data_IF_229459652905
#
_entry.id   IF_229459652905
#
_cell.length_a   1.000
_cell.length_b   1.000
_cell.length_c   1.000
_cell.angle_alpha   90.00
_cell.angle_beta   90.00
_cell.angle_gamma   90.00
#
_symmetry.space_group_name_H-M   'P 1'
#
loop_
_entity.id
_entity.type
_entity.pdbx_description
1 polymer ?
#
# COMPACT_ATOMS: atom_id res chain seq x y z
N UNK A 1 30.28 11.16 -0.70
CA UNK A 1 29.22 11.28 0.18
C UNK A 1 28.71 12.95 0.09
N UNK A 2 29.82 13.60 -0.13
CA UNK A 2 30.07 15.34 0.60
C UNK A 2 29.08 16.02 -0.94
N UNK A 3 29.35 15.89 -1.78
CA UNK A 3 28.71 16.23 -3.02
C UNK A 3 27.22 15.39 -4.13
N UNK A 4 26.78 14.88 -3.32
CA UNK A 4 25.32 14.19 -3.67
C UNK A 4 24.48 15.11 -3.19
N UNK A 5 22.87 14.71 -3.87
CA UNK A 5 21.95 15.83 -3.95
C UNK A 5 21.42 15.41 -2.23
N UNK A 6 21.35 16.80 -1.40
CA UNK A 6 21.46 16.49 0.21
C UNK A 6 19.61 15.69 0.40
N UNK A 7 18.69 16.10 -0.54
CA UNK A 7 17.54 15.09 -0.40
C UNK A 7 17.52 14.34 -0.40
N UNK A 8 18.17 13.34 -1.22
CA UNK A 8 18.64 11.77 -1.62
C UNK A 8 19.40 11.33 -0.34
N UNK A 9 20.23 12.23 0.29
CA UNK A 9 20.99 11.56 1.96
C UNK A 9 19.50 11.17 2.59
N UNK A 10 18.77 11.98 2.81
CA UNK A 10 17.91 12.09 3.68
C UNK A 10 16.69 10.95 3.65
N UNK A 11 16.64 10.51 2.30
CA UNK A 11 16.02 9.34 2.09
C UNK A 11 16.05 8.31 3.42
N UNK A 12 15.13 7.71 3.32
CA UNK A 12 15.03 6.69 4.45
C UNK A 12 13.92 5.49 4.09
N UNK A 13 14.11 4.46 3.80
CA UNK A 13 13.32 3.09 3.34
C UNK A 13 13.21 1.90 3.86
N UNK A 14 12.78 2.01 4.97
CA UNK A 14 13.32 0.86 6.35
C UNK A 14 12.56 -0.66 5.82
N UNK A 15 11.58 -1.08 4.77
CA UNK A 15 11.28 -2.17 4.46
C UNK A 15 12.03 -2.98 3.59
N UNK A 16 13.20 -1.98 3.42
CA UNK A 16 14.78 -2.31 2.64
C UNK A 16 15.48 -1.81 3.06
N UNK A 17 15.56 -1.99 4.47
CA UNK A 17 16.95 -1.73 4.68
C UNK A 17 17.72 -2.49 5.76
N UNK A 18 18.55 -2.16 6.92
CA UNK A 18 19.32 -3.28 7.52
C UNK A 18 19.37 -4.17 8.27
N UNK A 19 18.16 -4.88 8.24
CA UNK A 19 17.47 -6.28 8.83
C UNK A 19 17.41 -7.09 7.33
N UNK A 20 17.07 -6.62 6.12
CA UNK A 20 16.73 -7.26 5.06
C UNK A 20 18.07 -7.66 4.80
N UNK A 21 19.17 -6.86 4.78
CA UNK A 21 20.55 -7.27 4.49
C UNK A 21 21.26 -7.90 4.99
N UNK A 22 20.77 -7.89 6.70
CA UNK A 22 21.47 -8.98 7.49
C UNK A 22 20.32 -10.51 6.97
N UNK A 23 19.27 -10.32 6.62
CA UNK A 23 18.71 -11.78 6.52
C UNK A 23 19.43 -12.01 5.19
N UNK A 24 19.32 -11.35 4.39
CA UNK A 24 20.07 -11.67 2.97
C UNK A 24 21.58 -12.59 3.11
N UNK A 25 22.50 -11.84 4.26
CA UNK A 25 23.59 -12.70 4.59
C UNK A 25 23.34 -13.98 5.64
N UNK A 26 22.80 -13.72 6.14
CA UNK A 26 21.87 -15.28 6.96
C UNK A 26 21.41 -16.13 6.06
N UNK A 27 20.76 -15.84 4.67
CA UNK A 27 20.51 -16.73 3.91
C UNK A 27 21.58 -17.12 2.99
N UNK A 28 22.39 -16.43 2.78
CA UNK A 28 23.81 -16.88 2.23
C UNK A 28 24.67 -18.14 2.85
N UNK A 29 25.00 -17.48 4.22
CA UNK A 29 25.64 -17.99 5.43
C UNK A 29 25.21 -19.91 5.54
N UNK A 30 23.46 -19.86 6.12
CA UNK A 30 22.78 -21.14 5.60
C UNK A 30 23.55 -21.66 4.15
N UNK A 31 23.64 -21.31 3.46
CA UNK A 31 23.90 -21.84 1.74
C UNK A 31 25.22 -22.43 1.74
N UNK A 32 26.35 -21.59 2.49
CA UNK A 32 27.72 -22.01 2.87
C UNK A 32 27.48 -23.59 4.06
N UNK A 33 26.04 -23.63 4.37
CA UNK A 33 26.53 -24.88 5.64
C UNK A 33 26.97 -24.02 6.96
N UNK A 34 26.42 -22.83 6.99
CA UNK A 34 27.10 -22.13 8.23
C UNK A 34 25.59 -23.51 9.54
N UNK A 35 25.83 -23.15 10.71
CA UNK A 35 25.24 -24.04 11.24
C UNK A 35 24.41 -22.96 12.03
N UNK A 36 22.81 -22.57 12.02
CA UNK A 36 22.24 -21.47 12.69
C UNK A 36 21.23 -22.24 13.64
N UNK A 37 20.22 -21.73 14.49
CA UNK A 37 19.44 -22.36 15.48
C UNK A 37 18.07 -22.65 14.03
N UNK A 38 17.88 -22.69 12.96
CA UNK A 38 16.89 -22.47 11.82
C UNK A 38 17.32 -22.55 10.80
N UNK A 39 17.08 -23.56 10.13
CA UNK A 39 17.07 -23.82 8.35
C UNK A 39 17.01 -23.18 7.28
N UNK A 40 16.28 -21.65 7.48
CA UNK A 40 15.63 -20.80 6.78
C UNK A 40 15.33 -19.51 7.23
N UNK A 41 14.99 -18.55 6.49
CA UNK A 41 15.17 -17.36 6.66
C UNK A 41 13.53 -17.24 5.95
N UNK A 42 12.48 -16.35 7.20
CA UNK A 42 11.09 -16.33 6.60
C UNK A 42 10.77 -14.62 6.32
N UNK A 43 11.18 -14.24 5.24
CA UNK A 43 10.52 -13.23 5.10
C UNK A 43 9.11 -12.60 5.55
N UNK A 44 9.06 -12.24 6.41
CA UNK A 44 7.70 -11.75 6.82
C UNK A 44 7.69 -10.39 6.93
N UNK A 45 8.56 -9.77 5.96
CA UNK A 45 8.68 -8.13 6.49
C UNK A 45 8.06 -7.46 4.68
N UNK A 46 8.21 -7.76 3.53
CA UNK A 46 7.11 -7.21 2.63
C UNK A 46 5.77 -8.21 2.38
N UNK A 47 5.16 -6.96 1.36
CA UNK A 47 3.53 -7.63 1.42
C UNK A 47 3.55 -7.93 -0.53
N UNK A 48 4.48 -8.89 -0.79
CA UNK A 48 4.50 -9.88 -2.08
C UNK A 48 3.64 -10.65 -1.96
N UNK A 49 2.48 -10.85 -2.28
CA UNK A 49 1.63 -12.09 -2.22
C UNK A 49 2.41 -13.00 -2.89
N UNK A 50 2.63 -13.15 -4.35
CA UNK A 50 3.24 -14.46 -4.75
C UNK A 50 4.67 -15.06 -4.17
N UNK A 51 5.25 -14.00 -3.99
CA UNK A 51 6.35 -14.70 -3.22
C UNK A 51 6.33 -15.35 -2.17
N UNK A 52 4.90 -15.13 -1.49
CA UNK A 52 4.26 -15.79 -0.39
C UNK A 52 3.73 -16.88 -0.39
N UNK A 53 3.64 -17.36 -1.77
CA UNK A 53 2.74 -18.80 -2.07
C UNK A 53 1.24 -18.26 -2.13
N UNK A 54 0.80 -17.01 -2.55
CA UNK A 54 -0.88 -16.64 -2.86
C UNK A 54 -0.32 -17.36 -4.38
N UNK A 55 -1.59 -17.96 -4.73
CA UNK A 55 -1.84 -18.33 -6.35
C UNK A 55 -2.37 -17.39 -7.69
N UNK A 56 -1.58 -17.04 -8.43
CA UNK A 56 -2.15 -16.27 -9.21
C UNK A 56 -3.56 -16.48 -9.81
N UNK A 57 -4.50 -15.22 -9.83
CA UNK A 57 -5.36 -15.56 -10.56
C UNK A 57 -5.79 -16.11 -12.16
N UNK A 58 -6.30 -17.37 -12.51
CA UNK A 58 -6.28 -17.70 -13.80
C UNK A 58 -6.47 -17.24 -14.92
N UNK A 59 -7.89 -16.34 -14.96
CA UNK A 59 -7.94 -15.55 -15.50
C UNK A 59 -7.34 -14.16 -16.36
N UNK A 60 -6.51 -13.91 -15.17
CA UNK A 60 -5.32 -12.47 -15.24
C UNK A 60 -4.15 -13.18 -16.23
N UNK A 61 -3.87 -13.86 -15.95
CA UNK A 61 -2.39 -15.26 -16.54
C UNK A 61 -2.64 -15.32 -18.10
N UNK A 62 -4.70 -16.04 -18.39
CA UNK A 62 -4.64 -16.29 -19.42
C UNK A 62 -4.92 -15.39 -20.58
N UNK A 63 -5.55 -13.98 -20.03
CA UNK A 63 -5.33 -12.80 -21.06
C UNK A 63 -4.19 -12.34 -20.92
N UNK A 64 -3.63 -12.36 -20.53
CA UNK A 64 -1.78 -11.61 -20.36
C UNK A 64 -1.19 -12.55 -21.34
N UNK A 65 -1.15 -14.09 -21.06
CA UNK A 65 -0.47 -14.48 -22.14
C UNK A 65 -1.53 -14.33 -23.56
N UNK A 66 -2.17 -14.00 -23.56
CA UNK A 66 -2.75 -14.15 -25.28
C UNK A 66 -2.45 -12.70 -25.64
N UNK A 67 -2.12 -11.93 -25.22
CA UNK A 67 -2.12 -10.68 -25.42
C UNK A 67 -0.43 -10.22 -25.65
N UNK A 68 0.52 -11.14 -25.05
CA UNK A 68 1.93 -11.74 -24.85
C UNK A 68 2.02 -12.51 -26.18
N UNK A 69 1.39 -13.48 -27.04
CA UNK A 69 1.32 -14.15 -27.93
C UNK A 69 -0.03 -13.83 -28.65
N UNK A 70 -0.19 -13.32 -29.56
CA UNK A 70 -1.57 -13.45 -29.65
C UNK A 70 -1.76 -14.68 -30.47
N UNK A 71 -0.48 -15.48 -31.38
CA UNK A 71 -1.12 -16.56 -31.96
C UNK A 71 -1.68 -17.63 -31.10
N UNK A 72 -1.57 -17.36 -30.03
CA UNK A 72 -2.49 -18.46 -29.00
C UNK A 72 -4.12 -18.21 -28.86
N UNK A 73 -4.65 -16.89 -29.70
CA UNK A 73 -6.14 -16.66 -29.71
C UNK A 73 -6.93 -18.03 -30.43
N UNK A 74 -5.92 -18.52 -31.20
CA UNK A 74 -6.59 -19.86 -31.97
C UNK A 74 -6.23 -21.15 -31.56
N UNK A 75 -5.75 -21.00 -29.82
CA UNK A 75 -5.74 -22.38 -29.24
C UNK A 75 -7.35 -22.28 -28.43
N UNK A 76 -8.01 -23.59 -28.64
CA UNK A 76 -9.18 -24.22 -27.90
C UNK A 76 -9.29 -24.38 -26.11
N UNK A 77 -7.51 -24.12 -25.86
CA UNK A 77 -7.24 -24.06 -24.32
C UNK A 77 -7.38 -22.93 -23.84
N UNK A 78 -7.70 -22.07 -24.16
CA UNK A 78 -7.94 -20.53 -23.56
C UNK A 78 -9.67 -20.52 -23.89
N UNK A 79 -10.31 -19.93 -22.41
CA UNK A 79 -11.72 -19.37 -22.91
C UNK A 79 -12.03 -18.59 -23.44
N UNK A 80 -13.36 -18.37 -24.25
CA UNK A 80 -13.86 -17.30 -25.14
C UNK A 80 -13.45 -15.32 -24.37
N UNK A 81 -14.30 -15.55 -23.67
CA UNK A 81 -14.15 -14.57 -22.69
C UNK A 81 -12.56 -13.59 -22.28
N UNK A 82 -11.37 -14.62 -22.37
CA UNK A 82 -10.30 -14.30 -22.35
C UNK A 82 -9.71 -14.05 -23.73
N UNK A 83 -9.91 -14.75 -24.24
CA UNK A 83 -9.76 -13.94 -26.06
C UNK A 83 -10.49 -12.75 -26.44
N UNK A 84 -11.76 -12.63 -25.87
CA UNK A 84 -12.84 -11.41 -25.95
C UNK A 84 -11.82 -10.33 -25.54
N UNK A 85 -11.08 -10.40 -24.41
CA UNK A 85 -10.52 -9.38 -23.25
C UNK A 85 -9.58 -9.01 -24.04
N UNK A 86 -8.32 -10.28 -24.50
CA UNK A 86 -7.25 -10.08 -25.40
C UNK A 86 -7.46 -9.34 -26.92
N UNK A 87 -8.14 -9.65 -27.37
CA UNK A 87 -8.19 -9.14 -28.57
C UNK A 87 -8.81 -7.42 -28.33
N UNK A 88 -9.48 -7.58 -27.59
CA UNK A 88 -10.44 -5.74 -27.23
C UNK A 88 -9.02 -4.70 -26.40
N UNK A 89 -7.93 -5.36 -25.80
CA UNK A 89 -6.75 -4.69 -25.53
C UNK A 89 -5.80 -4.66 -26.55
N UNK A 90 -5.69 -5.81 -27.53
CA UNK A 90 -4.86 -5.70 -28.42
C UNK A 90 -5.03 -4.42 -29.60
N UNK A 91 -6.56 -4.58 -29.83
CA UNK A 91 -7.35 -3.61 -30.52
C UNK A 91 -7.23 -1.95 -30.54
N UNK A 92 -6.90 -1.61 -28.40
CA UNK A 92 -6.73 -0.68 -28.61
C UNK A 92 -5.00 -0.59 -28.72
N UNK A 93 -4.25 -1.21 -28.50
CA UNK A 93 -2.79 -0.90 -28.95
C UNK A 93 -2.07 -0.30 -29.89
N UNK A 94 -1.00 0.09 -29.90
CA UNK A 94 -0.56 0.75 -31.28
C UNK A 94 -0.15 -0.44 -32.08
N UNK A 95 -0.74 -0.83 -33.48
CA UNK A 95 -0.19 -2.01 -34.11
C UNK A 95 -0.39 -3.45 -33.30
N UNK A 96 -1.72 -3.63 -32.31
CA UNK A 96 -2.13 -4.71 -32.03
C UNK A 96 -1.22 -5.07 -31.47
N UNK A 97 0.22 -5.28 -30.75
CA UNK A 97 0.86 -5.15 -29.92
C UNK A 97 1.25 -4.24 -28.52
N UNK A 98 1.38 -4.97 -27.63
CA UNK A 98 1.35 -4.81 -25.81
C UNK A 98 3.20 -3.96 -26.17
N UNK A 99 4.11 -3.58 -27.06
CA UNK A 99 5.13 -3.35 -27.44
C UNK A 99 5.21 -2.30 -28.00
N UNK A 100 4.08 -1.78 -28.18
CA UNK A 100 3.65 -0.10 -28.79
C UNK A 100 3.59 0.81 -27.55
N UNK A 101 4.08 1.95 -27.24
CA UNK A 101 4.09 2.90 -26.50
C UNK A 101 2.53 3.01 -26.40
N UNK A 102 1.65 3.17 -25.27
CA UNK A 102 0.20 3.92 -25.38
C UNK A 102 0.47 5.88 -24.85
N UNK A 103 -0.38 6.17 -25.15
CA UNK A 103 -0.59 7.69 -24.74
C UNK A 103 -0.18 7.41 -23.28
N UNK A 104 0.19 8.87 -23.23
CA UNK A 104 1.25 9.56 -21.66
C UNK A 104 0.16 9.38 -20.60
N UNK A 105 -1.28 9.39 -20.72
CA UNK A 105 -2.31 8.92 -19.46
C UNK A 105 -2.67 7.29 -19.15
N UNK A 106 -2.03 6.73 -20.75
CA UNK A 106 -2.67 5.05 -20.82
C UNK A 106 -3.49 4.80 -21.94
N UNK A 107 -3.73 3.94 -22.16
CA UNK A 107 -4.91 3.45 -23.15
C UNK A 107 -6.30 3.96 -22.56
N UNK A 108 -6.76 4.26 -23.79
CA UNK A 108 -7.96 5.15 -23.56
C UNK A 108 -8.90 4.50 -23.10
N UNK A 109 -9.15 3.29 -24.16
CA UNK A 109 -10.18 2.15 -23.88
C UNK A 109 -9.86 1.56 -22.18
N UNK A 110 -8.65 1.23 -21.65
CA UNK A 110 -8.55 1.07 -20.00
C UNK A 110 -8.99 2.19 -19.24
N UNK A 111 -8.64 3.34 -19.49
CA UNK A 111 -8.87 4.51 -18.89
C UNK A 111 -10.40 4.46 -18.74
N UNK A 112 -11.64 4.40 -19.62
CA UNK A 112 -12.50 3.77 -19.94
C UNK A 112 -13.25 2.97 -18.93
N UNK A 113 -12.48 2.08 -18.90
CA UNK A 113 -12.61 0.66 -17.79
C UNK A 113 -12.50 0.88 -16.61
N UNK A 114 -11.57 1.97 -16.20
CA UNK A 114 -11.35 2.09 -14.70
C UNK A 114 -12.88 3.16 -14.76
N UNK A 115 -13.07 4.28 -15.60
CA UNK A 115 -14.26 4.64 -15.11
C UNK A 115 -15.67 4.46 -14.63
N UNK A 116 -15.57 2.87 -15.19
CA UNK A 116 -16.70 2.16 -15.05
C UNK A 116 -16.52 1.23 -14.46
N UNK A 117 -15.36 0.80 -14.15
CA UNK A 117 -15.38 -0.02 -12.51
C UNK A 117 -16.15 1.21 -11.71
N UNK A 118 -15.06 2.65 -11.32
CA UNK A 118 -15.41 3.45 -10.15
C UNK A 118 -16.96 3.72 -9.76
N UNK A 119 -17.88 3.69 -11.28
CA UNK A 119 -19.33 4.15 -11.23
C UNK A 119 -20.31 3.24 -10.66
N UNK A 120 -19.48 1.81 -11.35
CA UNK A 120 -20.13 0.56 -10.07
C UNK A 120 -19.94 0.36 -9.12
N UNK A 121 -18.55 0.83 -8.23
CA UNK A 121 -18.16 0.78 -7.30
C UNK A 121 -18.56 1.27 -6.54
N UNK A 122 -18.96 2.80 -6.74
CA UNK A 122 -19.26 3.89 -6.03
C UNK A 122 -20.67 4.12 -6.25
N UNK A 123 -21.66 3.13 -6.52
CA UNK A 123 -23.18 3.00 -7.04
C UNK A 123 -23.78 4.01 -7.82
N UNK A 124 -23.32 3.97 -8.88
CA UNK A 124 -23.79 5.06 -9.79
C UNK A 124 -23.04 6.16 -9.97
N UNK A 125 -22.23 7.03 -9.06
CA UNK A 125 -21.51 7.76 -9.13
C UNK A 125 -20.04 7.94 -10.52
N UNK A 126 -21.08 8.59 -11.19
CA UNK A 126 -19.77 9.26 -12.73
C UNK A 126 -18.48 9.30 -12.38
N UNK A 127 -17.80 8.69 -12.83
CA UNK A 127 -16.03 8.72 -12.99
C UNK A 127 -15.83 8.90 -14.58
N UNK A 128 -15.04 10.48 -15.03
CA UNK A 128 -14.47 10.55 -16.35
C UNK A 128 -13.37 9.46 -16.56
N UNK A 129 -13.19 9.46 -17.89
CA UNK A 129 -11.76 8.86 -18.34
C UNK A 129 -10.63 9.65 -18.42
N UNK A 130 -11.10 11.03 -18.81
CA UNK A 130 -9.81 12.09 -18.61
C UNK A 130 -9.67 12.64 -17.38
N UNK A 131 -10.09 12.07 -16.06
CA UNK A 131 -9.71 12.13 -14.78
C UNK A 131 -9.04 10.94 -14.68
N UNK A 132 -8.77 9.62 -15.20
CA UNK A 132 -7.89 8.68 -14.84
C UNK A 132 -6.50 9.00 -15.56
N UNK A 133 -5.55 8.36 -14.77
CA UNK A 133 -4.26 8.45 -15.04
C UNK A 133 -4.24 7.14 -14.56
N UNK A 134 -3.31 6.05 -15.99
CA UNK A 134 -2.99 5.30 -15.60
C UNK A 134 -1.30 5.23 -14.81
N UNK A 135 -0.89 4.13 -14.01
CA UNK A 135 0.49 4.43 -13.57
C UNK A 135 1.05 3.33 -13.41
N UNK A 136 3.04 3.40 -12.93
CA UNK A 136 3.31 1.97 -12.68
C UNK A 136 3.58 1.36 -11.43
N UNK A 137 2.45 1.12 -11.01
CA UNK A 137 1.81 0.95 -9.77
C UNK A 137 1.24 2.46 -8.91
N UNK A 138 0.54 2.00 -7.92
CA UNK A 138 0.47 3.61 -6.73
C UNK A 138 1.28 3.88 -6.76
N UNK A 139 2.84 3.69 -6.36
CA UNK A 139 3.78 4.75 -5.93
C UNK A 139 4.14 5.62 -7.00
N UNK A 140 4.34 5.30 -8.41
CA UNK A 140 4.43 6.14 -8.98
C UNK A 140 3.12 7.31 -9.64
N UNK A 141 1.92 6.84 -9.24
CA UNK A 141 1.09 8.17 -9.11
C UNK A 141 0.86 8.99 -7.78
N UNK A 142 1.71 8.39 -7.03
CA UNK A 142 1.80 8.82 -5.29
C UNK A 142 2.92 9.76 -5.37
N UNK A 143 4.26 9.25 -6.53
CA UNK A 143 5.53 10.07 -6.48
C UNK A 143 4.92 11.18 -7.62
N UNK A 144 4.26 11.03 -8.59
CA UNK A 144 3.68 12.31 -9.61
C UNK A 144 3.22 13.29 -9.23
N UNK A 145 2.09 13.18 -8.06
CA UNK A 145 0.98 14.31 -7.71
C UNK A 145 2.07 15.26 -5.97
N UNK A 146 2.95 14.55 -5.75
CA UNK A 146 3.94 14.60 -4.57
C UNK A 146 4.64 15.83 -5.41
N UNK A 147 5.27 15.29 -6.60
CA UNK A 147 5.99 16.20 -7.94
C UNK A 147 5.42 17.58 -8.05
N UNK A 148 4.23 17.47 -8.20
CA UNK A 148 3.60 18.59 -9.02
C UNK A 148 3.17 19.17 -7.59
N UNK A 149 2.55 18.87 -6.43
CA UNK A 149 2.36 20.01 -5.22
C UNK A 149 3.67 20.30 -5.08
N UNK A 150 4.49 20.05 -4.72
CA UNK A 150 5.70 20.23 -3.78
C UNK A 150 6.22 21.77 -4.50
N UNK A 151 6.42 22.65 -3.71
CA UNK A 151 7.06 23.94 -4.58
C UNK A 151 7.37 24.96 -3.30
N UNK A 152 7.92 26.12 -2.98
CA UNK A 152 8.33 27.21 -2.25
C UNK A 152 9.56 26.50 -1.23
N UNK A 153 10.03 27.21 -0.45
CA UNK A 153 11.04 27.63 0.28
C UNK A 153 10.92 27.75 1.59
N UNK A 154 11.63 27.72 2.45
CA UNK A 154 11.83 28.00 3.94
C UNK A 154 10.19 28.17 4.28
N UNK A 155 9.61 29.40 4.81
CA UNK A 155 8.15 29.26 5.22
C UNK A 155 6.63 29.02 4.31
N UNK A 156 7.42 28.94 2.99
CA UNK A 156 6.36 28.50 2.14
C UNK A 156 6.83 26.89 1.68
N UNK A 157 7.58 26.47 1.64
CA UNK A 157 7.88 24.79 1.23
C UNK A 157 6.47 24.29 1.75
N UNK A 158 6.72 23.64 0.77
CA UNK A 158 4.90 22.60 0.93
C UNK A 158 5.20 21.76 2.08
N UNK A 159 4.15 21.65 2.95
CA UNK A 159 3.70 20.77 4.03
C UNK A 159 3.06 19.56 3.19
N UNK A 160 3.75 18.43 3.64
CA UNK A 160 2.48 17.07 3.57
C UNK A 160 2.35 16.65 4.35
N UNK A 161 0.44 16.31 5.40
CA UNK A 161 0.47 15.87 6.43
C UNK A 161 0.45 13.91 5.56
N UNK A 162 0.76 13.39 6.69
CA UNK A 162 1.26 11.86 6.79
C UNK A 162 0.98 11.17 8.31
N UNK A 163 0.27 9.91 7.98
CA UNK A 163 -0.11 9.28 9.23
C UNK A 163 0.72 8.73 10.21
N UNK A 164 0.81 8.89 11.25
CA UNK A 164 2.11 8.29 12.11
C UNK A 164 1.27 7.02 12.77
N UNK A 165 1.94 5.61 12.62
CA UNK A 165 2.46 4.99 12.07
C UNK A 165 2.13 5.14 10.29
N UNK A 166 3.21 5.54 9.14
CA UNK A 166 2.56 5.87 7.67
C UNK A 166 3.14 4.58 6.83
N UNK A 167 3.09 4.45 5.98
CA UNK A 167 3.53 3.53 4.51
C UNK A 167 5.20 4.20 4.03
N UNK A 168 6.35 3.76 4.66
CA UNK A 168 7.34 4.95 4.51
C UNK A 168 7.59 5.35 2.89
N UNK A 169 6.30 5.09 1.79
CA UNK A 169 7.19 5.71 0.48
C UNK A 169 6.80 7.18 0.65
N UNK A 170 5.95 7.64 1.14
CA UNK A 170 5.29 8.94 1.88
C UNK A 170 6.80 9.25 2.26
N UNK A 171 7.05 9.00 3.42
CA UNK A 171 8.67 10.10 4.23
C UNK A 171 9.70 9.77 3.34
N UNK A 172 9.69 8.53 2.72
CA UNK A 172 10.88 8.90 1.68
C UNK A 172 11.03 9.60 0.16
N UNK A 173 9.63 10.01 -0.47
CA UNK A 173 8.86 10.70 -1.59
C UNK A 173 9.07 12.26 -0.91
N UNK A 174 8.77 12.63 0.31
CA UNK A 174 8.90 14.02 0.51
C UNK A 174 10.33 13.94 0.94
N UNK A 175 10.76 13.41 1.47
CA UNK A 175 12.57 13.65 1.74
C UNK A 175 13.24 14.28 0.25
N UNK A 176 12.77 12.94 -0.76
CA UNK A 176 13.11 12.96 -1.93
C UNK A 176 13.09 14.41 -2.56
N UNK A 177 11.85 14.97 -2.77
CA UNK A 177 11.27 16.28 -3.41
C UNK A 177 11.44 17.41 -2.13
N UNK A 178 12.33 17.07 -0.99
CA UNK A 178 12.59 18.06 -0.22
C UNK A 178 11.66 18.77 0.40
N UNK A 179 10.14 18.34 0.58
CA UNK A 179 8.88 18.50 1.59
C UNK A 179 9.31 18.70 2.46
N UNK A 180 8.38 19.41 3.43
CA UNK A 180 8.66 19.44 5.02
C UNK A 180 7.18 18.24 4.98
N UNK A 181 7.59 17.13 6.04
CA UNK A 181 6.73 16.08 6.43
C UNK A 181 5.74 16.35 7.88
N UNK A 182 4.32 16.57 7.52
CA UNK A 182 3.98 17.03 8.52
C UNK A 182 2.78 16.04 9.30
N UNK A 183 3.48 15.36 10.40
CA UNK A 183 2.83 14.09 11.06
C UNK A 183 1.77 14.76 11.58
N UNK A 184 0.83 13.56 11.48
CA UNK A 184 -0.31 13.02 12.48
C UNK A 184 -0.17 11.81 12.97
N UNK A 185 -1.15 11.73 14.53
CA UNK A 185 -0.72 10.49 15.14
C UNK A 185 -2.22 9.69 14.97
N UNK A 186 -2.14 8.65 14.23
CA UNK A 186 -3.40 7.53 14.66
C UNK A 186 -3.23 7.55 15.99
N UNK A 187 -4.54 6.90 16.51
CA UNK A 187 -5.17 6.53 17.73
C UNK A 187 -4.85 5.02 17.97
N UNK A 188 -4.00 3.94 18.02
CA UNK A 188 -4.01 3.19 19.02
C UNK A 188 -4.78 2.53 19.88
N UNK A 189 -5.49 3.35 20.41
CA UNK A 189 -5.94 2.98 21.62
C UNK A 189 -7.73 2.68 21.29
N UNK A 190 -7.76 3.47 20.31
CA UNK A 190 -8.91 3.47 18.89
C UNK A 190 -8.68 2.89 17.70
N UNK A 191 -8.16 1.49 17.84
CA UNK A 191 -8.14 1.00 16.82
C UNK A 191 -7.55 1.60 15.35
N UNK A 192 -6.29 2.21 16.00
CA UNK A 192 -5.67 3.37 15.01
C UNK A 192 -6.71 4.33 14.16
N UNK A 193 -7.64 4.28 14.44
CA UNK A 193 -8.72 5.72 13.80
C UNK A 193 -7.82 6.56 13.68
N UNK A 194 -8.26 7.87 12.93
CA UNK A 194 -8.25 8.89 12.37
C UNK A 194 -8.84 10.11 13.59
N UNK A 195 -8.08 10.89 13.99
CA UNK A 195 -8.71 12.17 15.08
C UNK A 195 -8.70 13.65 14.27
N UNK A 196 -9.42 14.12 14.55
CA UNK A 196 -9.73 15.62 13.29
C UNK A 196 -8.82 16.65 14.27
N UNK A 197 -9.28 16.42 15.50
CA UNK A 197 -8.41 16.94 16.25
C UNK A 197 -6.75 17.04 16.65
N UNK A 198 -6.53 16.01 16.62
CA UNK A 198 -4.78 15.72 15.87
C UNK A 198 -4.73 16.33 14.50
N UNK A 199 -5.44 16.02 13.57
CA UNK A 199 -5.30 16.50 12.33
C UNK A 199 -5.21 17.92 12.87
N UNK A 200 -5.63 18.78 13.24
CA UNK A 200 -6.19 20.45 13.54
C UNK A 200 -4.49 20.87 14.43
N UNK A 201 -4.12 19.87 15.50
CA UNK A 201 -3.13 20.32 16.12
C UNK A 201 -1.62 20.40 15.33
N UNK A 202 -1.74 19.16 14.51
CA UNK A 202 -0.86 18.71 14.10
C UNK A 202 -0.37 20.02 12.61
N UNK A 203 -1.62 20.40 12.28
CA UNK A 203 -1.67 21.62 11.14
C UNK A 203 -1.60 22.56 11.64
N UNK A 204 -1.53 23.46 13.05
CA UNK A 204 -1.49 24.71 13.13
C UNK A 204 0.27 24.75 13.78
N UNK A 205 0.41 23.28 14.37
CA UNK A 205 1.92 23.46 14.58
C UNK A 205 2.75 23.83 12.90
N UNK A 206 2.41 22.70 12.59
CA UNK A 206 3.01 23.40 11.03
C UNK A 206 3.19 24.21 9.92
N UNK A 207 1.59 25.34 10.58
CA UNK A 207 1.95 26.66 9.83
C UNK A 207 2.78 27.66 10.18
N UNK A 208 3.54 27.32 11.30
CA UNK A 208 4.35 28.32 12.03
C UNK A 208 5.92 27.67 11.14
N UNK A 209 5.90 26.86 10.53
CA UNK A 209 7.46 26.75 9.97
C UNK A 209 7.18 26.61 7.83
N UNK A 210 5.97 26.21 7.36
CA UNK A 210 5.86 25.67 6.23
C UNK A 210 4.62 26.28 5.68
N UNK A 211 4.22 25.48 4.40
CA UNK A 211 2.69 26.25 4.23
C UNK A 211 2.38 24.45 3.67
N UNK A 212 1.48 23.86 5.08
CA UNK A 212 0.39 22.96 4.47
C UNK A 212 -0.19 22.69 3.21
N UNK A 213 -0.23 21.42 2.36
CA UNK A 213 -1.24 21.94 1.04
C UNK A 213 -1.61 20.32 0.71
N UNK A 214 -0.94 19.73 1.47
CA UNK A 214 -1.54 18.11 1.09
C UNK A 214 -1.70 17.34 2.22
N UNK A 215 -3.17 16.55 2.47
CA UNK A 215 -3.20 15.60 3.49
C UNK A 215 -3.41 13.99 2.56
N UNK A 216 -2.73 13.04 3.10
CA UNK A 216 -2.38 12.13 2.81
C UNK A 216 -3.27 10.88 3.96
N UNK A 217 -4.01 10.25 3.33
CA UNK A 217 -5.21 8.79 4.09
C UNK A 217 -4.37 7.81 3.29
N UNK A 218 -4.36 6.88 4.17
CA UNK A 218 -3.56 5.43 3.50
C UNK A 218 -5.41 4.62 3.92
N UNK A 219 -6.12 4.30 3.04
CA UNK A 219 -7.38 3.46 3.83
C UNK A 219 -7.71 2.33 2.68
N UNK A 220 -7.95 1.29 2.74
CA UNK A 220 -7.28 -0.01 4.40
C UNK A 220 -5.82 0.85 4.67
N UNK A 221 -5.37 0.66 6.15
CA UNK A 221 -4.21 1.40 6.51
C UNK A 221 -3.13 0.34 6.26
N UNK A 222 -1.66 0.81 5.80
CA UNK A 222 -0.44 0.09 6.43
C UNK A 222 0.38 0.85 6.56
N UNK A 223 1.26 0.68 8.29
CA UNK A 223 1.12 -0.53 8.65
C UNK A 223 0.11 -1.73 9.58
N UNK A 224 -1.30 -0.16 9.66
CA UNK A 224 -1.80 -0.43 10.98
C UNK A 224 -2.83 -1.27 10.63
N UNK A 225 -3.48 -1.75 9.35
CA UNK A 225 -4.38 -2.63 8.96
C UNK A 225 -5.81 -2.24 9.20
N UNK A 226 -5.92 -1.14 9.58
CA UNK A 226 -7.54 -0.54 10.30
C UNK A 226 -8.34 -0.30 8.90
N UNK A 227 -9.45 0.12 8.78
CA UNK A 227 -10.35 0.79 8.00
C UNK A 227 -11.40 1.76 8.72
N UNK A 228 -11.35 2.89 7.59
CA UNK A 228 -12.34 4.13 8.31
C UNK A 228 -13.46 4.18 7.75
N UNK A 229 -14.36 4.11 8.91
CA UNK A 229 -15.64 4.58 8.88
C UNK A 229 -16.00 5.63 7.35
N UNK A 230 -17.07 5.54 7.22
CA UNK A 230 -18.30 6.78 6.32
C UNK A 230 -17.84 7.77 7.03
N UNK A 231 -18.20 8.00 8.08
CA UNK A 231 -18.46 9.04 9.07
C UNK A 231 -16.81 9.54 8.95
N UNK A 232 -15.72 9.28 9.44
CA UNK A 232 -14.32 9.37 9.57
C UNK A 232 -13.94 10.12 8.30
N UNK A 233 -14.39 9.08 7.12
CA UNK A 233 -14.04 9.75 6.00
C UNK A 233 -14.60 10.82 5.53
N UNK A 234 -16.42 11.24 5.85
CA UNK A 234 -17.01 12.41 5.88
C UNK A 234 -15.71 13.68 6.53
N UNK A 235 -15.75 13.44 8.54
CA UNK A 235 -15.05 14.59 8.71
C UNK A 235 -13.78 14.81 8.37
N UNK A 236 -13.03 14.12 7.66
CA UNK A 236 -12.07 14.18 6.75
C UNK A 236 -11.80 15.43 6.02
N UNK A 237 -12.81 14.68 5.32
CA UNK A 237 -13.31 15.66 4.14
C UNK A 237 -13.58 17.43 4.25
N UNK A 238 -14.49 17.43 5.39
CA UNK A 238 -14.78 18.68 5.99
C UNK A 238 -13.61 19.57 6.20
N UNK A 239 -12.71 18.63 6.72
CA UNK A 239 -11.65 19.19 7.63
C UNK A 239 -10.52 19.51 6.34
N UNK A 240 -10.63 19.02 5.00
CA UNK A 240 -9.92 19.37 4.03
C UNK A 240 -10.42 20.32 3.20
N UNK A 241 -11.33 20.25 3.16
CA UNK A 241 -12.25 21.55 2.95
C UNK A 241 -12.08 22.81 3.75
N UNK A 242 -12.06 23.17 4.96
CA UNK A 242 -12.11 23.74 5.45
C UNK A 242 -10.63 24.72 5.40
N UNK A 243 -9.81 23.96 5.14
CA UNK A 243 -8.11 24.06 5.54
C UNK A 243 -7.80 24.37 3.91
N UNK A 244 -8.05 24.35 2.90
CA UNK A 244 -8.13 23.97 1.61
C UNK A 244 -6.82 23.01 1.27
N UNK A 245 -6.68 21.95 1.77
CA UNK A 245 -5.75 20.85 1.75
C UNK A 245 -5.94 19.81 0.57
N UNK A 246 -5.57 19.88 -0.53
CA UNK A 246 -5.39 18.31 -1.68
C UNK A 246 -5.61 17.27 -0.80
N UNK A 247 -6.51 16.19 -1.18
CA UNK A 247 -7.26 14.67 -0.69
C UNK A 247 -5.83 13.88 -1.46
N UNK A 248 -5.17 13.23 -0.80
CA UNK A 248 -4.46 11.92 -1.35
C UNK A 248 -4.78 10.73 -0.82
N UNK A 249 -6.03 10.01 -1.39
CA UNK A 249 -5.77 8.79 -0.72
C UNK A 249 -5.33 7.87 -1.83
N UNK A 250 -4.62 6.65 -0.32
CA UNK A 250 -4.61 5.77 -0.73
C UNK A 250 -5.17 4.05 -0.55
N UNK A 251 -5.77 4.33 -1.44
CA UNK A 251 -6.93 3.15 -1.49
C UNK A 251 -6.54 1.67 -2.09
N UNK A 252 -5.13 1.31 -2.36
CA UNK A 252 -4.77 0.14 -2.69
C UNK A 252 -5.06 -1.06 -1.88
N UNK A 253 -5.95 -1.12 -0.79
CA UNK A 253 -6.28 -2.27 0.22
C UNK A 253 -7.84 -2.61 -0.34
N UNK A 254 -8.45 -1.86 -0.69
CA UNK A 254 -9.90 -1.19 -0.57
C UNK A 254 -10.93 -3.11 -1.15
N UNK A 255 -10.00 -3.72 -1.63
CA UNK A 255 -10.66 -5.07 -1.53
C UNK A 255 -9.90 -6.00 -0.85
N UNK A 256 -9.40 -5.67 0.31
CA UNK A 256 -8.87 -5.96 1.57
C UNK A 256 -9.48 -5.54 2.71
N UNK A 257 -10.74 -6.41 2.76
CA UNK A 257 -11.35 -6.24 4.39
C UNK A 257 -12.46 -7.34 5.26
N UNK A 258 -11.75 -7.44 6.38
CA UNK A 258 -11.94 -8.82 6.92
C UNK A 258 -12.70 -8.63 8.02
N UNK A 259 -13.02 -7.34 8.71
CA UNK A 259 -13.46 -7.42 10.08
C UNK A 259 -15.03 -6.91 10.30
N UNK A 260 -15.85 -7.60 10.34
CA UNK A 260 -17.09 -7.87 10.61
C UNK A 260 -18.06 -6.44 11.02
N UNK A 261 -18.56 -5.78 9.85
CA UNK A 261 -19.34 -4.60 10.47
C UNK A 261 -18.36 -3.37 9.41
N UNK A 262 -17.18 -3.67 9.05
CA UNK A 262 -16.42 -3.37 8.50
C UNK A 262 -16.57 -3.11 6.82
N UNK A 263 -16.73 -1.86 6.10
CA UNK A 263 -16.72 -1.89 4.84
C UNK A 263 -15.89 -0.81 4.07
N UNK A 264 -15.85 -0.97 2.90
CA UNK A 264 -14.79 0.03 1.95
C UNK A 264 -15.79 0.83 1.75
N UNK A 265 -15.48 2.74 1.64
CA UNK A 265 -16.07 3.35 1.55
C UNK A 265 -14.65 4.42 0.70
N UNK A 266 -15.12 4.48 -0.88
CA UNK A 266 -14.10 5.23 -1.39
C UNK A 266 -14.29 6.89 -1.25
N UNK A 267 -12.91 7.70 -0.59
CA UNK A 267 -13.19 8.89 -0.33
C UNK A 267 -13.82 9.65 -1.83
N UNK A 268 -14.04 9.21 -2.84
CA UNK A 268 -14.50 9.88 -4.00
C UNK A 268 -16.19 9.59 -3.87
N UNK A 269 -16.95 8.51 -3.34
CA UNK A 269 -18.26 8.43 -3.31
C UNK A 269 -18.68 8.84 -1.71
N UNK A 270 -17.54 9.28 -0.82
CA UNK A 270 -17.87 9.54 0.40
C UNK A 270 -18.54 11.47 -0.29
N UNK A 271 -17.10 11.87 -0.87
CA UNK A 271 -17.02 13.27 -1.47
C UNK A 271 -18.05 13.73 -2.16
N UNK A 272 -18.74 12.81 -3.28
CA UNK A 272 -19.70 13.23 -4.29
C UNK A 272 -21.61 12.96 -3.25
N UNK A 273 -21.39 12.22 -2.15
CA UNK A 273 -22.59 11.72 -1.40
C UNK A 273 -22.91 13.23 -0.55
N UNK A 274 -21.86 13.87 -0.20
CA UNK A 274 -21.83 15.24 0.46
C UNK A 274 -21.98 16.63 -0.01
N UNK A 275 -22.33 16.04 -1.47
CA UNK A 275 -23.14 17.48 -2.15
C UNK A 275 -21.76 18.17 -2.92
N UNK A 276 -22.70 19.28 -3.79
CA UNK A 276 -21.64 20.08 -4.63
C UNK A 276 -21.12 21.16 -3.84
N UNK A 277 -21.24 21.32 -2.33
CA UNK A 277 -20.79 22.29 -1.69
C UNK A 277 -19.53 21.90 -1.43
N UNK A 278 -19.15 20.37 -1.42
CA UNK A 278 -17.92 19.78 -1.03
C UNK A 278 -17.17 18.85 -2.31
N UNK A 279 -18.54 18.88 -3.56
CA UNK A 279 -17.74 17.80 -4.31
C UNK A 279 -17.30 18.09 -5.62
N UNK A 280 -17.64 19.38 -5.78
CA UNK A 280 -16.97 20.65 -6.62
C UNK A 280 -15.72 21.27 -6.32
N UNK A 281 -15.07 21.46 -4.87
CA UNK A 281 -13.99 22.17 -4.75
C UNK A 281 -12.94 22.01 -3.64
N UNK A 282 -13.03 20.52 -3.06
CA UNK A 282 -11.87 19.77 -2.79
C UNK A 282 -11.40 18.98 -3.81
N UNK A 283 -10.47 19.24 -3.92
CA UNK A 283 -8.87 18.36 -4.80
C UNK A 283 -8.79 17.30 -4.83
N UNK A 284 -9.08 16.27 -5.11
CA UNK A 284 -8.80 14.94 -4.49
C UNK A 284 -7.98 14.15 -5.64
N UNK A 285 -6.79 13.36 -5.13
CA UNK A 285 -6.58 11.88 -6.09
C UNK A 285 -6.78 10.82 -5.44
N UNK A 286 -7.60 10.43 -6.10
CA UNK A 286 -7.52 8.64 -5.03
C UNK A 286 -6.68 7.52 -6.07
N UNK A 287 -5.65 6.43 -5.56
CA UNK A 287 -4.85 5.38 -5.80
C UNK A 287 -5.21 4.26 -5.57
N UNK A 288 -5.25 3.51 -6.93
CA UNK A 288 -5.21 1.67 -6.61
C UNK A 288 -4.12 1.52 -7.55
N UNK A 289 -3.82 0.28 -7.22
CA UNK A 289 -3.12 -0.93 -7.80
C UNK A 289 -3.40 -2.26 -7.99
N UNK A 290 -2.48 -3.18 -9.09
CA UNK A 290 -2.84 -3.98 -9.27
C UNK A 290 -2.17 -5.21 -8.51
N UNK A 291 -1.47 -4.58 -7.24
CA UNK A 291 -0.38 -5.69 -6.72
C UNK A 291 -0.42 -5.41 -5.32
N UNK A 292 -2.29 -5.83 -4.98
CA UNK A 292 -2.50 -6.02 -3.62
C UNK A 292 -3.61 -7.14 -3.18
N UNK A 293 -4.24 -7.26 -2.28
CA UNK A 293 -5.27 -8.02 -2.62
C UNK A 293 -5.35 -9.17 -3.14
N UNK A 294 -7.13 -9.97 -3.43
CA UNK A 294 -6.39 -11.10 -4.05
C UNK A 294 -5.71 -10.84 -5.34
N UNK A 295 -5.69 -10.12 -6.32
CA UNK A 295 -5.43 -10.13 -7.31
C UNK A 295 -3.64 -10.06 -7.41
N UNK A 296 -2.73 -9.52 -6.45
CA UNK A 296 -1.51 -9.94 -5.79
C UNK A 296 0.08 -9.54 -7.17
N UNK A 297 -0.88 -9.37 -7.98
CA UNK A 297 0.39 -8.68 -9.06
C UNK A 297 1.25 -7.82 -8.97
N UNK A 298 1.96 -7.65 -7.88
CA UNK A 298 3.30 -7.11 -7.38
C UNK A 298 4.28 -6.22 -8.53
N UNK A 299 4.71 -7.94 -9.44
CA UNK A 299 5.44 -7.97 -10.38
C UNK A 299 5.52 -6.93 -12.24
N UNK A 300 3.91 -7.16 -12.51
CA UNK A 300 3.47 -6.37 -13.32
C UNK A 300 3.30 -5.03 -13.02
N UNK A 301 3.41 -4.36 -12.25
CA UNK A 301 3.61 -2.86 -11.83
C UNK A 301 2.22 -1.97 -12.48
N UNK A 302 0.89 -2.50 -12.85
CA UNK A 302 -0.06 -2.01 -12.90
C UNK A 302 -0.74 -1.30 -11.76
N UNK A 303 -1.05 0.36 -12.21
CA UNK A 303 -2.11 1.01 -11.38
C UNK A 303 -2.72 2.17 -11.96
N UNK A 304 -3.60 2.82 -11.09
CA UNK A 304 -4.11 3.84 -11.59
C UNK A 304 -4.51 5.16 -10.97
N UNK A 305 -4.36 6.58 -11.07
CA UNK A 305 -5.18 7.52 -10.08
C UNK A 305 -6.17 8.23 -10.82
N UNK A 306 -7.52 8.75 -10.07
CA UNK A 306 -8.39 9.05 -11.03
C UNK A 306 -7.90 10.95 -9.83
N UNK A 307 -8.21 11.40 -10.93
CA UNK A 307 -7.76 13.31 -10.34
C UNK A 307 -9.08 14.10 -10.26
N UNK A 308 -9.63 14.40 -9.12
CA UNK A 308 -10.91 15.07 -9.12
C UNK A 308 -10.92 16.81 -8.79
N UNK A 309 -11.62 17.58 -9.67
CA UNK A 309 -11.30 19.37 -8.92
C UNK A 309 -10.12 19.88 -9.18
N UNK A 310 -9.26 18.60 -10.08
CA UNK A 310 -8.16 19.92 -10.18
C UNK A 310 -7.85 20.67 -11.41
N UNK A 311 -7.43 22.12 -10.95
CA UNK A 311 -7.24 23.27 -11.48
C UNK A 311 -6.75 23.30 -12.75
N UNK A 312 -7.71 23.67 -13.81
CA UNK A 312 -7.54 23.45 -15.41
C UNK A 312 -6.04 23.77 -15.93
N UNK A 313 -5.44 24.71 -15.18
CA UNK A 313 -4.10 25.12 -15.43
C UNK A 313 -3.23 24.28 -14.59
N UNK A 314 -3.56 23.41 -13.32
CA UNK A 314 -2.34 22.73 -13.06
C UNK A 314 -2.66 21.35 -14.04
N UNK A 315 -3.86 21.01 -14.15
CA UNK A 315 -4.04 19.64 -14.99
C UNK A 315 -3.08 19.55 -16.45
N UNK A 316 -3.11 20.86 -16.84
CA UNK A 316 -2.18 20.68 -18.10
C UNK A 316 -0.62 20.71 -17.27
N UNK A 317 -0.16 21.23 -16.63
CA UNK A 317 0.94 20.91 -15.95
C UNK A 317 1.13 18.85 -15.44
N UNK A 318 0.07 18.28 -14.76
CA UNK A 318 -0.28 17.31 -14.54
C UNK A 318 0.31 16.05 -15.92
N UNK A 319 -0.29 16.62 -16.97
CA UNK A 319 -0.28 16.10 -18.41
C UNK A 319 0.85 15.99 -19.23
N UNK A 320 1.62 17.29 -18.76
CA UNK A 320 3.14 17.60 -19.41
C UNK A 320 3.93 16.78 -17.94
N UNK A 321 3.51 16.37 -17.20
CA UNK A 321 4.49 15.64 -16.18
C UNK A 321 4.76 14.33 -16.45
N UNK A 322 3.13 14.03 -16.72
CA UNK A 322 3.47 12.32 -17.37
C UNK A 322 3.59 12.03 -18.69
N UNK A 323 3.49 12.50 -19.36
CA UNK A 323 4.22 12.60 -20.92
C UNK A 323 6.13 12.72 -21.02
N UNK A 324 6.64 13.30 -19.76
CA UNK A 324 8.08 12.95 -19.91
C UNK A 324 8.31 11.56 -19.73
N UNK A 325 7.97 10.60 -19.18
CA UNK A 325 8.14 9.24 -19.16
C UNK A 325 7.15 8.67 -20.12
N UNK A 326 6.90 9.16 -21.59
CA UNK A 326 6.48 8.20 -22.45
C UNK A 326 4.92 8.06 -21.99
N UNK A 327 4.69 6.38 -21.66
CA UNK A 327 3.55 6.07 -20.78
C UNK A 327 4.43 4.78 -19.66
N UNK A 328 3.25 4.68 -19.01
CA UNK A 328 3.83 3.03 -18.08
C UNK A 328 3.80 1.72 -18.64
N UNK A 329 4.53 0.62 -18.48
CA UNK A 329 4.68 -0.44 -18.94
C UNK A 329 3.05 -0.99 -19.65
N UNK A 330 2.72 -1.18 -20.73
CA UNK A 330 1.58 -1.93 -21.18
C UNK A 330 0.91 -2.93 -20.81
N UNK A 331 1.44 -3.96 -20.55
CA UNK A 331 1.38 -4.86 -20.04
C UNK A 331 0.83 -4.93 -18.06
N UNK A 332 0.83 -4.06 -17.21
CA UNK A 332 0.46 -3.66 -16.49
C UNK A 332 -0.88 -2.73 -16.67
N UNK A 333 -1.16 -1.97 -17.72
CA UNK A 333 -2.06 -1.39 -17.81
C UNK A 333 -3.16 -2.48 -17.91
N UNK A 334 -2.62 -3.45 -19.32
CA UNK A 334 -3.47 -4.88 -19.81
C UNK A 334 -4.30 -5.42 -18.49
N UNK A 335 -3.30 -5.58 -17.58
CA UNK A 335 -3.55 -6.45 -16.39
C UNK A 335 -4.55 -5.40 -15.15
N UNK A 336 -4.38 -4.33 -15.62
CA UNK A 336 -5.12 -3.27 -15.36
C UNK A 336 -7.09 -3.25 -15.39
N UNK A 337 -6.98 -3.35 -16.68
CA UNK A 337 -8.06 -3.68 -17.97
C UNK A 337 -8.99 -4.86 -17.17
N UNK A 338 -8.13 -5.97 -17.33
CA UNK A 338 -9.08 -7.37 -16.53
C UNK A 338 -9.39 -7.60 -15.11
N UNK A 339 -8.36 -6.62 -14.13
CA UNK A 339 -8.98 -6.15 -13.05
C UNK A 339 -10.32 -5.60 -12.59
N UNK A 340 -10.18 -4.46 -13.02
CA UNK A 340 -11.30 -3.11 -13.40
C UNK A 340 -12.66 -4.22 -13.90
N UNK A 341 -12.35 -4.87 -14.86
CA UNK A 341 -13.25 -5.55 -16.04
C UNK A 341 -13.23 -7.28 -16.08
N UNK A 342 -13.67 -7.56 -14.54
CA UNK A 342 -13.69 -9.29 -14.22
C UNK A 342 -14.66 -9.78 -15.23
N UNK A 343 -14.62 -11.34 -15.41
CA UNK A 343 -15.27 -11.83 -16.22
C UNK A 343 -16.63 -11.81 -14.96
N UNK A 344 -17.65 -11.77 -16.02
CA UNK A 344 -18.94 -11.29 -15.53
C UNK A 344 -20.32 -12.45 -15.58
N UNK A 345 -21.26 -13.07 -14.64
CA UNK A 345 -21.89 -14.01 -14.30
C UNK A 345 -22.18 -15.05 -15.44
N UNK A 346 -22.32 -14.57 -16.66
CA UNK A 346 -22.71 -15.28 -17.76
C UNK A 346 -21.33 -15.83 -18.69
N UNK A 347 -20.57 -15.26 -18.14
CA UNK A 347 -19.08 -15.88 -18.94
C UNK A 347 -18.26 -16.74 -18.13
N UNK A 348 -17.91 -17.90 -19.53
CA UNK A 348 -17.59 -19.16 -19.18
C UNK A 348 -16.29 -18.97 -17.89
N UNK A 349 -15.51 -17.97 -17.65
CA UNK A 349 -14.48 -17.47 -16.80
C UNK A 349 -15.34 -17.63 -15.62
N UNK A 350 -16.13 -16.97 -15.14
CA UNK A 350 -16.59 -16.63 -13.87
C UNK A 350 -16.47 -17.31 -12.72
N UNK A 351 -17.21 -18.93 -12.75
CA UNK A 351 -17.05 -19.61 -11.37
C UNK A 351 -15.52 -20.16 -11.01
N UNK A 352 -14.50 -19.84 -12.28
CA UNK A 352 -13.40 -20.24 -11.97
C UNK A 352 -12.64 -19.05 -11.17
N UNK A 353 -13.15 -17.59 -12.01
CA UNK A 353 -12.65 -16.39 -10.64
C UNK A 353 -13.10 -16.11 -9.33
N UNK A 354 -14.30 -15.99 -9.46
CA UNK A 354 -14.95 -15.95 -8.25
C UNK A 354 -14.84 -16.59 -7.29
N UNK A 355 -14.31 -18.11 -7.51
CA UNK A 355 -13.83 -19.00 -6.61
C UNK A 355 -12.57 -19.28 -6.27
N UNK A 356 -11.74 -18.81 -7.00
CA UNK A 356 -9.93 -18.01 -6.84
C UNK A 356 -10.36 -16.95 -6.07
N UNK A 357 -10.90 -15.95 -6.36
CA UNK A 357 -11.06 -14.28 -5.28
C UNK A 357 -11.16 -14.88 -3.86
N UNK A 358 -12.58 -15.48 -4.07
CA UNK A 358 -13.58 -15.73 -2.71
C UNK A 358 -12.32 -16.58 -1.60
N UNK A 359 -11.74 -17.56 -2.20
CA UNK A 359 -11.01 -18.77 -1.19
C UNK A 359 -9.63 -17.93 -1.04
N UNK A 360 -9.02 -16.72 -1.68
CA UNK A 360 -7.96 -15.93 -1.48
C UNK A 360 -8.11 -15.18 -0.53
N UNK A 361 -9.25 -14.55 -0.55
CA UNK A 361 -10.17 -13.13 0.41
C UNK A 361 -10.38 -14.34 1.66
N UNK A 362 -11.03 -15.38 1.81
CA UNK A 362 -11.00 -16.19 3.27
C UNK A 362 -10.35 -16.76 3.73
N UNK A 363 -9.55 -16.89 2.64
CA UNK A 363 -7.94 -17.64 3.33
C UNK A 363 -7.29 -16.20 3.78
N UNK A 364 -7.02 -15.22 3.66
CA UNK A 364 -6.23 -13.79 4.00
C UNK A 364 -7.32 -13.44 5.36
N UNK A 365 -8.30 -13.33 5.29
CA UNK A 365 -8.95 -12.92 6.50
C UNK A 365 -9.05 -14.05 8.18
N UNK A 366 -8.89 -15.59 7.20
CA UNK A 366 -8.73 -16.36 8.66
C UNK A 366 -7.00 -16.01 9.24
N UNK A 367 -6.34 -15.92 8.14
CA UNK A 367 -4.93 -15.37 8.75
C UNK A 367 -4.75 -14.07 9.85
N UNK A 368 -5.76 -13.54 9.19
CA UNK A 368 -5.37 -11.90 9.72
C UNK A 368 -6.19 -12.15 11.39
N UNK A 369 -6.86 -12.39 11.21
CA UNK A 369 -7.93 -13.09 13.04
C UNK A 369 -6.70 -14.16 13.72
N UNK A 370 -6.47 -15.38 12.92
CA UNK A 370 -5.16 -16.14 13.53
C UNK A 370 -3.97 -15.31 14.09
N UNK A 371 -3.53 -14.10 13.27
CA UNK A 371 -2.41 -13.67 13.33
C UNK A 371 -2.32 -12.91 15.00
N UNK A 372 -3.53 -11.71 15.01
CA UNK A 372 -4.31 -11.04 15.88
C UNK A 372 -4.16 -12.16 17.64
N UNK A 373 -5.08 -13.15 17.33
CA UNK A 373 -5.44 -13.77 18.14
C UNK A 373 -4.33 -14.41 19.46
N UNK A 374 -3.54 -15.02 18.28
CA UNK A 374 -2.15 -15.39 18.67
C UNK A 374 -1.16 -14.50 19.30
N UNK A 375 -1.13 -13.19 18.47
CA UNK A 375 -0.19 -12.22 19.31
C UNK A 375 -0.93 -11.71 20.37
N UNK A 376 -2.00 -11.39 20.63
CA UNK A 376 -2.70 -11.13 22.02
C UNK A 376 -2.41 -12.63 23.30
N UNK A 377 -2.22 -13.58 23.28
CA UNK A 377 -1.79 -14.20 23.91
C UNK A 377 -0.35 -14.25 24.26
N UNK A 378 0.60 -13.59 23.54
CA UNK A 378 1.79 -13.15 23.97
C UNK A 378 2.11 -12.02 25.17
N UNK A 379 2.29 -12.80 26.41
CA UNK A 379 3.05 -11.48 26.80
C UNK A 379 3.85 -10.60 26.46
N UNK A 380 3.61 -8.79 26.91
CA UNK A 380 4.43 -7.88 26.20
C UNK A 380 4.13 -7.54 25.16
N UNK A 381 2.98 -8.34 24.24
CA UNK A 381 2.38 -7.91 23.48
C UNK A 381 1.24 -7.49 22.95
N UNK A 382 0.59 -6.66 22.55
CA UNK A 382 -0.64 -6.07 21.71
C UNK A 382 -0.43 -5.97 20.84
N UNK A 383 -1.69 -6.36 20.07
CA UNK A 383 -2.39 -6.80 18.98
C UNK A 383 -3.46 -5.64 18.36
N UNK A 384 -4.11 -5.11 17.75
CA UNK A 384 -5.14 -3.80 17.00
C UNK A 384 -5.82 -5.26 16.29
N UNK A 385 -7.24 -5.18 16.31
CA UNK A 385 -7.52 -5.85 15.30
C UNK A 385 -7.32 -5.21 13.90
N UNK A 386 -7.04 -6.48 12.81
CA UNK A 386 -6.68 -6.40 11.58
C UNK A 386 -7.56 -6.51 10.55
N UNK A 387 -8.53 -5.17 10.48
CA UNK A 387 -9.87 -5.03 9.98
C UNK A 387 -9.64 -5.22 8.35
N UNK A 388 -8.46 -4.91 7.71
CA UNK A 388 -7.73 -5.21 6.52
C UNK A 388 -6.64 -5.02 5.68
N UNK A 389 -6.61 -4.56 4.83
CA UNK A 389 -5.38 -4.91 4.12
C UNK A 389 -4.34 -6.20 4.38
N UNK A 390 -2.81 -6.53 4.78
CA UNK A 390 -2.24 -7.55 4.78
C UNK A 390 -1.20 -7.80 5.84
N UNK A 391 -1.20 -6.64 7.25
CA UNK A 391 -0.47 -6.55 7.72
C UNK A 391 -0.99 -6.05 9.18
N UNK A 392 -0.20 -6.39 10.28
CA UNK A 392 -0.45 -6.56 11.51
C UNK A 392 0.95 -5.44 12.08
N UNK A 393 0.75 -4.66 13.14
CA UNK A 393 1.14 -3.52 13.55
C UNK A 393 1.82 -3.64 14.99
N UNK A 394 1.85 -5.15 15.73
CA UNK A 394 1.82 -4.98 17.07
C UNK A 394 2.39 -3.96 18.19
N UNK A 395 2.12 -3.68 19.63
CA UNK A 395 3.02 -2.85 20.29
C UNK A 395 3.43 -4.23 20.98
N UNK A 396 4.99 -4.18 21.17
CA UNK A 396 5.77 -4.45 21.75
C UNK A 396 6.44 -3.82 23.40
N UNK A 397 6.22 -4.48 24.34
CA UNK A 397 6.27 -3.64 25.99
C UNK A 397 7.64 -4.13 26.03
N UNK A 398 8.62 -3.64 25.61
CA UNK A 398 10.24 -3.81 26.10
C UNK A 398 10.26 -3.82 27.29
N UNK A 399 11.21 -4.71 27.94
CA UNK A 399 12.13 -4.42 29.14
C UNK A 399 12.90 -3.18 29.80
N UNK A 400 12.85 -2.89 30.64
CA UNK A 400 13.50 -1.94 30.91
C UNK A 400 15.44 -2.07 30.55
N UNK A 401 15.78 -3.15 30.71
CA UNK A 401 17.15 -3.18 30.15
C UNK A 401 17.68 -3.54 28.75
N UNK A 402 16.52 -4.06 28.44
CA UNK A 402 16.69 -4.02 26.64
C UNK A 402 16.84 -2.38 25.71
N UNK A 403 16.54 -1.43 26.55
CA UNK A 403 16.38 0.27 26.06
C UNK A 403 17.64 0.81 26.35
N UNK A 404 18.25 0.62 27.29
CA UNK A 404 19.65 0.85 26.95
C UNK A 404 20.90 0.30 26.83
N UNK A 405 20.28 -1.45 26.04
CA UNK A 405 21.46 -1.84 25.11
C UNK A 405 21.37 -1.53 24.16
N UNK A 406 20.40 -1.21 23.40
CA UNK A 406 20.11 -1.21 22.28
C UNK A 406 20.33 0.36 22.14
N UNK A 407 20.38 1.34 22.77
CA UNK A 407 21.05 2.62 23.02
C UNK A 407 22.57 2.83 22.67
N UNK A 408 22.85 1.95 23.80
CA UNK A 408 24.89 1.36 23.76
C UNK A 408 25.07 0.73 22.71
N UNK A 409 24.25 0.19 21.32
CA UNK A 409 24.51 -0.14 19.95
C UNK A 409 24.14 0.95 18.77
N UNK A 410 23.89 1.74 18.93
CA UNK A 410 23.26 2.84 18.43
C UNK A 410 22.14 2.63 17.57
N UNK A 411 20.86 1.83 18.47
CA UNK A 411 19.94 0.80 17.43
C UNK A 411 18.82 1.46 18.71
N UNK A 412 17.50 2.00 17.42
CA UNK A 412 16.42 1.77 17.81
C UNK A 412 15.75 0.71 19.33
N UNK A 413 15.08 0.89 19.74
CA UNK A 413 15.05 -0.36 20.52
C UNK A 413 13.97 -1.20 20.05
N UNK A 414 13.34 -1.01 18.70
CA UNK A 414 12.66 -2.40 18.08
C UNK A 414 13.47 -2.70 17.16
N UNK A 415 14.10 -1.72 16.46
CA UNK A 415 15.18 -2.41 15.83
C UNK A 415 16.22 -3.56 16.01
N UNK A 416 16.64 -3.21 17.28
CA UNK A 416 17.64 -3.93 18.36
C UNK A 416 16.28 -5.49 18.33
N UNK A 417 15.42 -5.14 18.93
CA UNK A 417 14.85 -6.33 19.08
C UNK A 417 14.05 -7.18 17.77
N UNK A 418 13.95 -6.72 16.54
CA UNK A 418 13.76 -7.31 15.17
C UNK A 418 14.93 -7.76 14.96
N UNK A 419 16.33 -7.39 15.12
CA UNK A 419 17.44 -7.88 14.72
C UNK A 419 17.69 -9.20 15.58
N UNK A 420 17.54 -8.93 17.13
CA UNK A 420 17.67 -10.27 17.53
C UNK A 420 16.88 -11.63 17.84
N UNK A 421 15.95 -11.13 17.29
CA UNK A 421 14.93 -12.28 16.80
C UNK A 421 15.16 -12.53 15.56
N UNK A 422 15.45 -12.30 14.38
CA UNK A 422 15.98 -12.49 12.99
C UNK A 422 17.38 -13.31 13.46
N UNK A 423 18.20 -12.89 14.05
CA UNK A 423 19.60 -13.80 14.33
C UNK A 423 19.60 -15.04 15.09
N UNK A 424 18.41 -15.33 15.96
CA UNK A 424 18.04 -16.19 16.61
C UNK A 424 17.30 -17.28 16.30
N UNK A 425 16.01 -16.70 15.26
CA UNK A 425 14.91 -17.65 14.76
C UNK A 425 15.15 -17.52 13.42
N UNK A 426 15.67 -16.77 12.93
CA UNK A 426 15.29 -16.72 11.14
C UNK A 426 14.01 -15.86 10.36
N UNK A 427 13.02 -15.14 11.21
CA UNK A 427 12.21 -14.46 11.10
C UNK A 427 12.62 -12.80 10.97
N UNK A 428 12.40 -12.33 9.46
CA UNK A 428 12.69 -11.37 8.95
C UNK A 428 11.33 -10.29 9.19
N UNK A 429 11.44 -9.05 10.11
CA UNK A 429 9.79 -7.79 10.57
C UNK A 429 10.73 -6.96 10.17
N UNK A 430 9.82 -6.20 10.19
CA UNK A 430 10.06 -4.68 10.18
C UNK A 430 9.95 -3.85 11.34
N UNK A 431 10.79 -2.72 11.80
CA UNK A 431 10.55 -2.15 13.10
C UNK A 431 9.63 -0.97 13.30
N UNK A 432 9.02 -1.02 14.24
CA UNK A 432 8.34 0.50 14.07
C UNK A 432 8.72 1.45 14.03
N UNK A 433 10.28 1.90 14.07
CA UNK A 433 10.80 3.16 13.57
C UNK A 433 11.04 3.34 12.12
N UNK A 434 10.63 2.39 11.43
CA UNK A 434 11.02 2.39 10.51
C UNK A 434 9.86 2.95 9.61
N UNK A 435 8.34 3.13 10.51
CA UNK A 435 6.96 3.43 10.06
C UNK A 435 7.18 5.14 10.77
N UNK A 436 7.55 5.16 11.57
CA UNK A 436 7.12 6.11 12.68
C UNK A 436 6.26 5.74 13.58
N UNK A 437 6.23 6.38 15.11
CA UNK A 437 5.46 5.53 16.13
C UNK A 437 5.06 6.36 17.34
N UNK A 438 4.36 6.91 18.18
CA UNK A 438 4.42 8.00 19.08
C UNK A 438 5.70 7.05 20.15
N UNK A 439 6.29 8.54 20.78
CA UNK A 439 7.32 8.59 21.74
C UNK A 439 7.20 7.65 22.54
N UNK A 440 8.20 6.49 23.16
CA UNK A 440 7.97 5.49 24.10
C UNK A 440 7.01 4.19 23.99
N UNK A 441 6.90 4.29 22.72
CA UNK A 441 6.11 3.18 21.92
C UNK A 441 6.74 2.63 20.61
N UNK A 442 6.66 1.37 21.25
CA UNK A 442 7.49 0.09 20.23
C UNK A 442 6.72 -0.77 19.48
N UNK A 443 7.01 -1.11 18.40
CA UNK A 443 5.99 -1.90 17.36
C UNK A 443 7.21 -2.22 16.51
N UNK A 444 6.21 -3.38 15.69
CA UNK A 444 7.17 -4.15 14.33
C UNK A 444 5.82 -4.31 13.51
N UNK A 445 6.20 -4.11 12.32
CA UNK A 445 5.35 -4.94 11.22
C UNK A 445 5.39 -6.56 10.45
N UNK A 446 4.64 -7.32 10.77
CA UNK A 446 4.05 -8.14 10.00
C UNK A 446 3.45 -8.46 9.11
N UNK A 447 3.69 -9.60 8.32
CA UNK A 447 2.58 -9.77 7.11
C UNK A 447 1.82 -11.13 7.12
N UNK A 448 0.64 -11.37 6.60
CA UNK A 448 0.05 -12.24 7.10
C UNK A 448 -0.21 -13.20 5.89
N UNK A 449 0.54 -13.19 4.70
CA UNK A 449 0.69 -13.36 3.30
C UNK A 449 1.40 -14.97 3.29
N UNK A 450 2.54 -15.47 4.84
CA UNK A 450 2.66 -16.40 4.51
C UNK A 450 1.46 -17.61 4.47
N UNK A 451 2.07 -19.02 3.77
CA UNK A 451 1.06 -20.09 4.31
C UNK A 451 -0.01 -20.19 5.91
N UNK A 452 -0.77 -20.28 5.73
CA UNK A 452 -1.25 -21.06 7.28
C UNK A 452 0.02 -21.54 8.33
N UNK A 453 0.14 -22.35 7.24
CA UNK A 453 1.67 -23.35 8.44
C UNK A 453 2.74 -22.80 8.66
N UNK A 454 2.92 -22.13 7.66
CA UNK A 454 4.29 -21.53 7.58
C UNK A 454 3.96 -20.24 8.81
N UNK A 455 2.72 -19.61 8.71
CA UNK A 455 2.26 -18.41 9.89
C UNK A 455 2.10 -19.14 11.27
N UNK A 456 1.42 -20.05 11.54
CA UNK A 456 1.60 -20.92 12.74
C UNK A 456 3.19 -21.08 13.45
N UNK A 457 3.88 -21.57 12.86
CA UNK A 457 5.88 -21.60 12.56
C UNK A 457 5.72 -20.19 13.25
N UNK A 458 6.06 -19.22 12.27
CA UNK A 458 6.25 -17.31 12.64
C UNK A 458 5.78 -17.16 14.08
N UNK A 459 4.44 -17.21 14.20
CA UNK A 459 3.82 -16.77 15.13
C UNK A 459 4.50 -18.21 17.01
N UNK A 460 4.63 -19.17 16.19
CA UNK A 460 5.54 -19.81 17.46
C UNK A 460 6.81 -19.32 18.05
N UNK A 461 7.60 -19.41 17.17
CA UNK A 461 8.87 -18.68 17.07
C UNK A 461 8.97 -17.61 17.81
N UNK A 462 8.06 -16.67 17.40
CA UNK A 462 8.09 -15.12 18.08
C UNK A 462 7.80 -15.64 19.36
N UNK A 463 6.42 -16.36 19.81
CA UNK A 463 6.20 -16.25 21.06
C UNK A 463 7.00 -16.91 22.39
N UNK A 464 7.77 -17.87 21.62
CA UNK A 464 9.50 -18.19 22.49
C UNK A 464 10.00 -17.15 22.46
N UNK A 465 10.62 -16.55 21.50
CA UNK A 465 11.22 -15.51 21.37
C UNK A 465 11.55 -14.59 22.38
N UNK A 466 9.87 -14.14 22.52
CA UNK A 466 9.33 -13.08 23.45
C UNK A 466 9.58 -13.74 24.69
N UNK A 467 9.08 -14.47 25.12
CA UNK A 467 9.46 -15.07 26.63
C UNK A 467 11.11 -15.04 26.62
N UNK A 468 11.73 -15.43 26.51
CA UNK A 468 13.92 -15.48 26.49
C UNK A 468 13.89 -14.12 26.45
N UNK A 469 13.27 -13.67 25.59
CA UNK A 469 13.79 -11.71 25.36
C UNK A 469 13.12 -10.96 27.10
N UNK A 470 12.45 -11.36 27.12
CA UNK A 470 11.68 -10.97 28.33
C UNK A 470 12.14 -11.41 29.57
N UNK A 471 12.87 -12.92 29.22
CA UNK A 471 13.65 -13.11 31.01
C UNK A 471 14.87 -12.66 30.95
N UNK A 472 15.74 -12.43 29.61
CA UNK A 472 16.76 -11.70 30.06
C UNK A 472 16.96 -10.55 29.85
N UNK A 473 16.37 -9.65 30.04
CA UNK A 473 15.79 -8.19 29.60
C UNK A 473 15.51 -7.47 30.78
N UNK A 474 14.28 -8.36 31.72
CA UNK A 474 13.79 -7.95 32.43
C UNK A 474 14.46 -7.63 34.54
#
# INVERSE_FOLDING_TARGET
MDTMNPNVKRVEYAVRGPIVQRAVQIERELMMGIKKPFTEVIKANIGDCHAMGQKPITFFRQVLALCSYPDLLEDSKFPEDAKSRACRILQACGGGSLGAYSTSQGIELIRQDVARYIERRDGGITSHPDNIYLSTGASDAIMTMLKLLVSGEGMSRTGVMISIPQYPLYSAALAELGAVQISYYLDEDNCWSLDISELQRALQEAKKHCSPRALCIINPGNPTGQVQSRQCIEDVIRFAAAENLFLMADEVYQDNVYADGCTFHSFKKVLFEMGPEYSEKVELASFHSTSKCYMGECGFRGGYMEVVNLDPEVKVQLTKLVSVRLCPPVPGQALLDVVVNPPQPDEPSYDTFIKERTDTLATLAEKANMTQDILNQVPGIKCNPVQGAMYTFPRIHLPPKAIPEAKEKGQAPDMFYCMKLLEETGICLVPGSGFGQRDGTYHFRMTILPSKEKLKIVLAKIKEFQQHFMEQYS
#
